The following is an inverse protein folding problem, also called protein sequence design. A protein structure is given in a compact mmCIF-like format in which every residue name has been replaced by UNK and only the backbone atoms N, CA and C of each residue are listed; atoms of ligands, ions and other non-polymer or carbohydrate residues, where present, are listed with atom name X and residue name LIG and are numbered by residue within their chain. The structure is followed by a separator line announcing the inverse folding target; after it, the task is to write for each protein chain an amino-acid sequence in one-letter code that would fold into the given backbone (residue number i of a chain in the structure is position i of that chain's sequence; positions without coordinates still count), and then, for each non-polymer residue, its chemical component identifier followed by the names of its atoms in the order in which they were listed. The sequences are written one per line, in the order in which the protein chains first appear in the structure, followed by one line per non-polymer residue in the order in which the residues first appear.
data_IF_605459697490
#
_entry.id   IF_605459697490
#
_cell.length_a   1.000
_cell.length_b   1.000
_cell.length_c   1.000
_cell.angle_alpha   90.00
_cell.angle_beta   90.00
_cell.angle_gamma   90.00
#
_symmetry.space_group_name_H-M   'P 1'
#
loop_
_entity.id
_entity.type
_entity.pdbx_description
1 polymer ?
#
# COMPACT_ATOMS: atom_id res chain seq x y z
N UNK A 1 -0.40 -9.36 -6.35
CA UNK A 1 0.78 -9.27 -5.17
C UNK A 1 1.79 -7.79 -5.10
N UNK A 2 1.97 -7.26 -4.20
CA UNK A 2 2.78 -5.76 -4.15
C UNK A 2 3.91 -6.28 -3.31
N UNK A 3 4.93 -6.22 -2.92
CA UNK A 3 6.19 -5.99 -2.23
C UNK A 3 6.43 -4.62 -2.22
N UNK A 4 6.14 -3.91 -0.84
CA UNK A 4 6.64 -2.38 -0.70
C UNK A 4 6.68 -2.15 0.78
N UNK A 5 7.17 -1.11 0.74
CA UNK A 5 6.97 -0.30 2.36
C UNK A 5 6.29 0.99 2.24
N UNK A 6 5.98 0.69 3.73
CA UNK A 6 4.82 1.52 4.05
C UNK A 6 5.32 2.77 4.60
N UNK A 7 5.69 4.14 3.85
CA UNK A 7 6.24 5.58 4.00
C UNK A 7 5.87 5.76 4.88
N UNK A 8 4.81 6.21 4.74
CA UNK A 8 3.63 6.99 5.53
C UNK A 8 2.46 6.91 5.75
N UNK A 9 2.01 6.58 6.95
CA UNK A 9 0.84 6.59 7.78
C UNK A 9 -0.84 7.79 8.37
N UNK A 10 -1.46 7.71 7.26
CA UNK A 10 -2.03 8.84 8.12
C UNK A 10 -2.93 8.25 9.44
N UNK A 11 -3.82 9.39 10.53
CA UNK A 11 -4.79 8.92 11.10
C UNK A 11 -5.73 7.66 11.11
N UNK A 12 -5.85 6.86 11.79
CA UNK A 12 -6.73 5.83 11.67
C UNK A 12 -8.29 7.08 11.21
N UNK A 13 -9.01 6.67 10.54
CA UNK A 13 -10.69 7.46 10.26
C UNK A 13 -11.63 6.46 10.24
N UNK A 14 -13.00 6.10 10.46
CA UNK A 14 -14.13 5.92 9.94
C UNK A 14 -14.60 6.25 8.90
N UNK A 15 -15.02 5.30 8.31
CA UNK A 15 -16.26 5.23 7.24
C UNK A 15 -17.89 5.71 7.58
N UNK A 16 -18.51 6.13 6.95
CA UNK A 16 -19.83 6.65 7.34
C UNK A 16 -20.58 5.21 7.40
N UNK A 17 -20.18 4.02 7.35
CA UNK A 17 -20.67 2.94 7.70
C UNK A 17 -20.26 1.91 8.85
N UNK A 18 -19.23 3.24 9.59
CA UNK A 18 -18.61 2.51 10.74
C UNK A 18 -17.77 1.64 10.86
N UNK A 19 -16.97 1.17 9.54
CA UNK A 19 -15.78 0.73 9.64
C UNK A 19 -14.57 1.33 9.71
N UNK A 20 -13.51 1.67 10.00
CA UNK A 20 -12.22 1.74 10.12
C UNK A 20 -11.21 1.37 8.66
N UNK A 21 -10.49 2.61 8.38
CA UNK A 21 -10.41 3.21 7.20
C UNK A 21 -8.58 3.92 7.23
N UNK A 22 -8.24 3.45 6.87
CA UNK A 22 -6.68 3.68 6.91
C UNK A 22 -5.53 4.03 5.29
N UNK A 23 -5.72 5.43 5.31
CA UNK A 23 -4.79 5.88 4.04
C UNK A 23 -3.42 5.34 4.68
N UNK A 24 -2.21 5.11 3.54
CA UNK A 24 -0.50 4.93 3.74
C UNK A 24 -0.57 5.23 2.42
N UNK A 25 0.99 5.49 2.17
CA UNK A 25 1.59 5.43 1.08
C UNK A 25 2.58 4.40 1.19
N UNK A 26 2.56 3.62 0.12
CA UNK A 26 3.31 2.60 -0.41
C UNK A 26 4.54 3.18 -1.21
N UNK A 27 5.72 2.58 -0.72
CA UNK A 27 6.82 2.59 -1.88
C UNK A 27 7.48 1.82 -2.02
N UNK A 28 7.37 1.16 -3.33
CA UNK A 28 8.32 0.05 -4.14
C UNK A 28 9.46 0.44 -4.60
N UNK A 29 10.49 -0.20 -4.53
CA UNK A 29 11.87 -0.49 -4.96
C UNK A 29 12.06 -1.89 -5.53
N UNK A 30 12.29 -1.76 -6.96
CA UNK A 30 13.16 -3.11 -7.55
C UNK A 30 14.01 -3.09 -8.42
N UNK A 31 14.85 -4.07 -8.58
CA UNK A 31 16.05 -3.95 -9.54
C UNK A 31 15.74 -4.88 -10.20
N UNK A 32 16.12 -5.06 -11.60
CA UNK A 32 16.02 -6.04 -12.89
C UNK A 32 17.06 -5.41 -13.70
N UNK A 33 17.33 -6.54 -14.51
CA UNK A 33 18.77 -6.83 -15.53
C UNK A 33 17.45 -7.00 -17.40
N UNK A 34 17.81 -5.66 -17.83
CA UNK A 34 17.09 -6.14 -18.83
C UNK A 34 18.30 -5.38 -19.89
N UNK A 35 18.67 -6.61 -20.91
CA UNK A 35 19.08 -6.44 -22.36
C UNK A 35 21.08 -6.04 -21.61
N UNK A 36 21.23 -6.54 -20.16
CA UNK A 36 22.37 -6.42 -19.90
C UNK A 36 22.89 -5.38 -18.87
N UNK A 37 21.72 -4.68 -19.05
CA UNK A 37 21.63 -3.49 -18.17
C UNK A 37 21.18 -3.64 -17.04
N UNK A 38 21.27 -2.92 -15.87
CA UNK A 38 20.46 -2.99 -14.50
C UNK A 38 19.47 -1.99 -14.60
N UNK A 39 18.35 -2.04 -14.67
CA UNK A 39 17.15 -1.11 -14.09
C UNK A 39 16.94 -1.24 -12.43
N UNK A 40 16.94 0.13 -12.32
CA UNK A 40 16.08 0.54 -10.87
C UNK A 40 14.65 1.08 -11.20
N UNK A 41 13.29 0.49 -10.74
CA UNK A 41 12.17 0.86 -10.88
C UNK A 41 11.80 1.14 -9.31
N UNK A 42 11.49 2.24 -9.03
CA UNK A 42 10.76 2.76 -8.46
C UNK A 42 9.55 3.69 -8.07
N UNK A 43 8.50 3.65 -7.54
CA UNK A 43 7.28 4.35 -7.06
C UNK A 43 6.72 4.15 -6.06
N UNK A 44 5.92 5.54 -5.86
CA UNK A 44 5.18 5.57 -4.59
C UNK A 44 3.82 4.97 -5.12
N UNK A 45 2.75 4.50 -3.81
CA UNK A 45 1.44 4.69 -4.30
C UNK A 45 0.62 4.78 -2.87
N UNK A 46 -0.76 5.32 -2.90
CA UNK A 46 -1.25 5.67 -2.32
C UNK A 46 -2.40 4.21 -2.34
N UNK A 47 -2.32 3.75 -1.01
CA UNK A 47 -2.98 2.68 -0.61
C UNK A 47 -4.22 2.80 0.46
N UNK A 48 -4.98 2.08 0.84
CA UNK A 48 -6.12 2.52 1.49
C UNK A 48 -6.76 0.75 2.40
N UNK A 49 -6.60 0.82 3.77
CA UNK A 49 -7.05 -0.49 4.30
C UNK A 49 -8.60 -0.40 4.74
N UNK A 50 -9.21 -0.66 4.73
CA UNK A 50 -10.74 -1.11 5.37
C UNK A 50 -11.11 -2.20 6.07
N UNK A 51 -11.62 -1.88 7.26
CA UNK A 51 -11.82 -3.22 8.04
C UNK A 51 -10.83 -3.89 9.31
N UNK A 52 -11.10 -4.86 8.96
CA UNK A 52 -10.03 -5.84 9.65
C UNK A 52 -8.20 -5.81 9.17
N UNK A 53 -8.52 -5.68 7.64
CA UNK A 53 -6.21 -5.38 7.38
C UNK A 53 -6.22 -4.02 8.04
N UNK A 54 -7.41 -2.83 8.27
CA UNK A 54 -6.14 -1.82 8.87
C UNK A 54 -5.75 -2.38 10.24
N UNK A 55 -6.18 -2.92 11.25
CA UNK A 55 -5.52 -3.22 12.16
C UNK A 55 -4.02 -3.78 11.75
N UNK A 56 -3.82 -4.83 10.76
CA UNK A 56 -2.65 -5.27 10.47
C UNK A 56 -1.25 -4.32 9.62
N UNK A 57 -2.23 -3.56 9.23
CA UNK A 57 -1.03 -1.92 8.48
C UNK A 57 -1.49 -1.43 10.06
N UNK A 58 -1.79 -0.83 10.65
CA UNK A 58 -1.35 -0.63 11.64
C UNK A 58 -0.36 -0.77 12.82
N UNK A 59 -0.22 -2.14 12.59
CA UNK A 59 0.82 -3.25 13.09
C UNK A 59 1.98 -3.19 12.72
N UNK A 60 2.40 -2.89 11.19
CA UNK A 60 3.10 -3.27 10.52
C UNK A 60 3.98 -1.82 10.75
N UNK A 61 5.99 -2.50 10.80
CA UNK A 61 6.68 -1.48 10.72
C UNK A 61 6.65 -0.64 9.48
N UNK A 62 7.19 0.86 9.61
CA UNK A 62 7.55 1.63 8.49
C UNK A 62 9.09 1.16 8.06
N UNK A 63 9.12 1.73 6.80
CA UNK A 63 10.70 1.52 6.27
C UNK A 63 10.94 -0.08 5.77
N UNK A 64 9.74 -0.90 6.10
CA UNK A 64 10.24 -2.45 6.03
C UNK A 64 9.46 -3.07 4.90
N UNK A 65 10.01 -3.61 4.32
CA UNK A 65 9.08 -4.43 2.88
C UNK A 65 8.02 -5.42 3.62
N UNK A 66 6.82 -4.69 2.85
CA UNK A 66 5.68 -6.41 3.27
C UNK A 66 4.96 -6.76 2.24
N UNK A 67 4.13 -7.76 2.18
CA UNK A 67 4.00 -8.32 1.05
C UNK A 67 1.96 -7.78 1.02
N UNK A 68 2.13 -7.12 0.18
CA UNK A 68 0.21 -7.03 0.38
C UNK A 68 -0.41 -7.32 -0.94
N UNK A 69 -1.88 -7.43 -0.31
CA UNK A 69 -2.57 -8.21 -1.82
C UNK A 69 -3.88 -7.27 -1.64
N UNK A 70 -4.08 -7.45 -2.34
CA UNK A 70 -5.22 -6.22 -3.01
C UNK A 70 -5.61 -5.94 -4.50
N UNK A 71 -6.29 -4.92 -4.68
CA UNK A 71 -6.59 -4.73 -6.24
C UNK A 71 -6.49 -2.79 -6.30
N UNK A 72 -5.93 -2.53 -8.00
CA UNK A 72 -5.96 -1.28 -7.90
C UNK A 72 -7.23 -1.00 -8.27
N UNK A 73 -7.71 0.43 -7.66
CA UNK A 73 -8.43 1.43 -8.15
C UNK A 73 -8.34 2.59 -8.25
N UNK A 74 -9.71 3.61 -8.93
CA UNK A 74 -9.61 4.95 -9.14
C UNK A 74 -10.23 5.38 -7.92
N UNK A 75 -9.48 6.49 -7.67
CA UNK A 75 -9.71 7.36 -6.32
C UNK A 75 -11.56 8.07 -7.27
N UNK A 76 -12.71 8.46 -6.07
CA UNK A 76 -13.46 8.64 -5.99
C UNK A 76 -13.28 9.90 -6.90
N UNK A 77 -12.86 11.07 -6.73
CA UNK A 77 -12.78 12.17 -7.63
C UNK A 77 -12.64 11.84 -9.09
N UNK A 78 -12.35 10.58 -9.46
CA UNK A 78 -11.58 10.21 -10.91
C UNK A 78 -9.99 10.56 -11.08
N UNK A 79 -9.22 10.97 -9.86
CA UNK A 79 -8.00 11.39 -9.65
C UNK A 79 -6.82 10.79 -9.25
N UNK A 80 -6.46 9.46 -9.86
CA UNK A 80 -5.01 9.15 -9.72
C UNK A 80 -5.70 7.63 -9.13
N UNK A 81 -5.19 6.57 -8.87
CA UNK A 81 -5.10 5.60 -8.26
C UNK A 81 -5.03 5.25 -6.94
N UNK A 82 -5.59 4.14 -6.32
CA UNK A 82 -5.34 3.81 -5.37
C UNK A 82 -5.48 2.21 -5.06
N UNK A 83 -4.10 1.74 -4.75
CA UNK A 83 -4.04 0.32 -4.23
C UNK A 83 -5.28 -0.32 -2.88
N UNK A 84 -6.10 -0.88 -2.84
CA UNK A 84 -7.34 -1.29 -1.85
C UNK A 84 -6.19 -2.59 -1.68
N UNK A 85 -6.12 -2.54 0.12
CA UNK A 85 -5.08 -3.84 0.36
C UNK A 85 -6.69 -4.93 1.57
N UNK A 86 -6.57 -5.74 0.71
CA UNK A 86 -7.48 -6.96 1.60
C UNK A 86 -6.64 -7.53 2.17
N UNK A 87 -4.90 -7.78 2.30
CA UNK A 87 -4.66 -8.48 2.90
C UNK A 87 -3.00 -8.03 3.24
N UNK A 88 -2.20 -8.08 4.11
CA UNK A 88 -0.78 -8.02 4.26
C UNK A 88 -0.42 -9.25 5.02
N UNK A 89 1.29 -9.56 4.34
CA UNK A 89 2.13 -10.11 5.15
C UNK A 89 2.86 -9.46 5.75
N UNK A 90 3.68 -9.52 7.33
CA UNK A 90 4.11 -8.97 7.93
C UNK A 90 5.94 -10.27 7.57
N UNK A 91 6.98 -9.06 7.24
CA UNK A 91 8.17 -9.75 7.72
C UNK A 91 9.11 -9.38 8.53
#
# INVERSE_FOLDING_TARGET
MLTAQIVERAALRFTPAGLPALDVSLKHESESVQLGAQRKTAFEIRARAVGTATERVMAAELGVDHEFEGFLGAQRNGRGIVFHIQSIALK
#
